data_IF_823296543955
#
_entry.id   IF_823296543955
#
_cell.length_a   1.000
_cell.length_b   1.000
_cell.length_c   1.000
_cell.angle_alpha   90.00
_cell.angle_beta   90.00
_cell.angle_gamma   90.00
#
_symmetry.space_group_name_H-M   'P 1'
#
loop_
_entity.id
_entity.type
_entity.pdbx_description
1 polymer ?
#
# COMPACT_ATOMS: atom_id res chain seq x y z
N UNK A 1 8.54 24.68 -41.31
CA UNK A 1 7.66 23.04 -41.12
C UNK A 1 8.42 21.61 -41.11
N UNK A 2 8.74 21.07 -40.35
CA UNK A 2 9.39 19.83 -40.44
C UNK A 2 9.79 18.71 -41.71
N UNK A 3 10.67 18.06 -41.38
CA UNK A 3 11.58 17.41 -40.49
C UNK A 3 12.33 16.70 -41.45
N UNK A 4 13.96 17.06 -41.28
CA UNK A 4 14.82 15.57 -41.51
C UNK A 4 14.74 14.09 -40.82
N UNK A 5 15.40 13.45 -41.03
CA UNK A 5 15.89 12.37 -41.29
C UNK A 5 15.68 10.97 -41.33
N UNK A 6 15.98 10.49 -42.74
CA UNK A 6 16.37 9.14 -42.72
C UNK A 6 17.31 8.69 -42.11
N UNK A 7 17.92 7.81 -41.43
CA UNK A 7 18.66 6.28 -41.18
C UNK A 7 18.18 4.88 -40.52
N UNK A 8 17.66 4.25 -41.47
CA UNK A 8 18.70 3.28 -43.03
C UNK A 8 19.47 2.45 -41.07
N UNK A 9 19.15 1.19 -40.71
CA UNK A 9 19.38 0.12 -40.60
C UNK A 9 19.47 -0.69 -41.31
N UNK A 10 20.23 -1.39 -42.07
CA UNK A 10 20.26 -1.99 -42.94
C UNK A 10 20.97 -3.69 -42.44
N UNK A 11 19.91 -4.88 -42.53
CA UNK A 11 20.31 -6.02 -42.70
C UNK A 11 20.22 -6.19 -43.99
N UNK A 12 21.18 -6.83 -45.05
CA UNK A 12 20.98 -7.59 -45.85
C UNK A 12 20.86 -8.65 -46.07
N UNK A 13 19.65 -9.55 -46.58
CA UNK A 13 19.96 -10.76 -47.62
C UNK A 13 20.04 -12.31 -46.76
N UNK A 14 18.42 -12.33 -46.64
CA UNK A 14 18.03 -13.81 -47.50
C UNK A 14 16.90 -14.29 -48.05
N UNK A 15 16.05 -13.98 -48.85
CA UNK A 15 15.24 -14.21 -49.77
C UNK A 15 14.79 -15.98 -49.59
N UNK A 16 13.89 -16.81 -49.09
CA UNK A 16 13.22 -18.06 -49.48
C UNK A 16 12.93 -18.94 -48.33
N UNK A 17 11.82 -19.56 -48.81
CA UNK A 17 10.77 -20.75 -47.96
C UNK A 17 10.08 -20.17 -47.33
N UNK A 18 9.05 -20.02 -47.38
CA UNK A 18 7.90 -20.60 -46.50
C UNK A 18 7.74 -21.57 -45.27
N UNK A 19 8.33 -21.42 -44.18
CA UNK A 19 7.92 -22.13 -43.12
C UNK A 19 7.56 -21.41 -42.24
N UNK A 20 6.09 -21.04 -41.44
CA UNK A 20 5.91 -20.82 -40.43
C UNK A 20 5.68 -21.99 -39.20
N UNK A 21 7.50 -22.45 -39.42
CA UNK A 21 7.30 -23.47 -38.10
C UNK A 21 5.92 -22.98 -36.71
N UNK A 22 5.86 -23.68 -36.19
CA UNK A 22 5.05 -23.85 -34.92
C UNK A 22 5.72 -23.32 -33.94
N UNK A 23 6.15 -21.86 -33.96
CA UNK A 23 7.13 -21.52 -32.51
C UNK A 23 6.14 -20.25 -32.43
N UNK A 24 4.78 -20.94 -31.12
CA UNK A 24 3.77 -19.97 -31.27
C UNK A 24 4.72 -18.92 -30.05
N UNK A 25 4.03 -18.05 -30.26
CA UNK A 25 4.55 -16.83 -29.31
C UNK A 25 4.62 -16.90 -27.67
N UNK A 26 5.53 -17.76 -27.43
CA UNK A 26 5.85 -18.25 -25.79
C UNK A 26 5.74 -16.54 -25.03
N UNK A 27 5.06 -15.90 -25.42
CA UNK A 27 5.50 -14.51 -24.75
C UNK A 27 4.06 -14.10 -23.91
N UNK A 28 3.69 -15.58 -23.29
CA UNK A 28 2.61 -15.11 -21.85
C UNK A 28 3.13 -16.49 -20.76
N UNK A 29 3.05 -15.75 -19.20
CA UNK A 29 2.82 -15.83 -18.04
C UNK A 29 3.40 -15.88 -16.84
N UNK A 30 4.76 -15.00 -17.56
CA UNK A 30 5.70 -14.47 -16.19
C UNK A 30 5.04 -14.02 -15.48
N UNK A 31 4.18 -14.22 -14.26
CA UNK A 31 3.75 -13.15 -13.18
C UNK A 31 4.82 -12.64 -12.45
N UNK A 32 5.37 -11.92 -12.19
CA UNK A 32 6.09 -10.85 -11.34
C UNK A 32 5.58 -11.13 -10.03
N UNK A 33 6.12 -10.88 -8.69
CA UNK A 33 5.84 -10.58 -7.61
C UNK A 33 4.76 -9.08 -7.33
N UNK A 34 5.32 -8.21 -8.11
CA UNK A 34 4.81 -6.73 -8.56
C UNK A 34 3.69 -6.66 -9.01
N UNK A 35 3.47 -7.60 -9.79
CA UNK A 35 1.94 -8.45 -10.41
C UNK A 35 1.06 -8.08 -9.48
N UNK A 36 0.78 -9.15 -8.25
CA UNK A 36 0.31 -9.53 -7.62
C UNK A 36 0.13 -8.45 -6.02
N UNK A 37 0.74 -7.51 -5.93
CA UNK A 37 0.57 -6.57 -4.94
C UNK A 37 0.28 -5.22 -5.52
N UNK A 38 0.53 -4.81 -6.99
CA UNK A 38 0.12 -3.65 -7.44
C UNK A 38 0.41 -1.92 -7.08
N UNK A 39 -0.67 -1.69 -7.31
CA UNK A 39 -0.99 -1.07 -6.50
C UNK A 39 -0.18 -0.66 -4.86
N UNK A 40 -0.54 -1.80 -3.90
CA UNK A 40 -0.59 -1.41 -2.71
C UNK A 40 1.49 -1.17 -2.22
N UNK A 41 2.16 -1.17 -3.23
CA UNK A 41 3.76 -0.81 -2.85
C UNK A 41 3.87 0.37 -1.99
N UNK A 42 4.65 0.21 -1.01
CA UNK A 42 5.19 1.89 -0.79
C UNK A 42 6.03 2.84 -1.71
N UNK A 43 5.37 4.03 -1.81
CA UNK A 43 6.67 4.94 -2.58
C UNK A 43 7.69 4.76 -2.33
N UNK A 44 8.83 5.62 -3.41
CA UNK A 44 9.92 5.64 -3.29
C UNK A 44 10.35 7.11 -2.34
N UNK A 45 9.38 7.94 -2.86
CA UNK A 45 9.85 9.34 -2.39
C UNK A 45 10.30 9.75 -0.76
N UNK A 46 10.32 10.73 -0.85
CA UNK A 46 11.21 11.32 0.91
C UNK A 46 10.16 10.71 1.68
N UNK A 47 8.61 11.52 1.55
CA UNK A 47 7.66 10.98 2.37
C UNK A 47 7.21 9.99 2.94
N UNK A 48 7.59 8.87 2.21
CA UNK A 48 7.84 7.62 2.55
C UNK A 48 8.99 6.91 3.46
N UNK A 49 9.44 7.77 3.61
CA UNK A 49 11.03 7.51 4.56
C UNK A 49 10.26 6.56 5.83
N UNK A 50 9.41 7.54 6.54
CA UNK A 50 8.65 7.32 8.10
C UNK A 50 8.51 5.47 8.14
N UNK A 51 7.94 5.59 6.96
CA UNK A 51 6.73 3.98 6.54
C UNK A 51 8.31 3.23 6.51
N UNK A 52 9.12 3.38 5.52
CA UNK A 52 10.01 2.37 5.45
C UNK A 52 10.93 2.46 6.65
N UNK A 53 10.93 3.44 7.35
CA UNK A 53 11.81 2.73 8.95
C UNK A 53 11.28 2.23 9.35
N UNK A 54 10.03 2.60 9.71
CA UNK A 54 8.70 1.29 10.53
C UNK A 54 8.69 -0.17 10.17
N UNK A 55 8.86 -0.05 8.31
CA UNK A 55 8.98 -1.76 7.71
C UNK A 55 10.07 -2.51 8.32
N UNK A 56 11.58 -1.28 8.42
CA UNK A 56 12.43 -1.58 8.97
C UNK A 56 12.68 -2.25 10.40
N UNK A 57 12.30 -1.46 11.50
CA UNK A 57 11.69 -1.94 12.36
C UNK A 57 11.22 -3.08 13.19
N UNK A 58 10.04 -3.31 12.06
CA UNK A 58 9.04 -4.65 12.27
C UNK A 58 9.62 -5.25 11.49
N UNK A 59 10.84 -5.53 10.80
CA UNK A 59 11.41 -6.60 10.45
C UNK A 59 12.86 -6.74 11.58
N UNK A 60 13.35 -5.94 12.09
CA UNK A 60 14.32 -6.27 13.31
C UNK A 60 14.10 -6.71 14.15
N UNK A 61 12.21 -6.81 14.73
CA UNK A 61 11.61 -7.54 15.57
C UNK A 61 11.15 -8.69 15.52
N UNK A 62 11.62 -8.89 14.32
CA UNK A 62 10.42 -10.55 13.99
C UNK A 62 11.61 -11.84 14.02
N UNK A 63 11.18 -12.84 14.72
CA UNK A 63 11.90 -14.08 15.34
C UNK A 63 11.35 -15.35 14.05
N UNK A 64 10.56 -14.93 13.42
CA UNK A 64 10.25 -16.19 12.34
C UNK A 64 11.46 -16.69 11.47
N UNK A 65 11.50 -17.56 10.55
CA UNK A 65 12.17 -17.37 9.94
C UNK A 65 11.86 -16.54 8.47
N UNK A 66 12.71 -15.95 8.40
CA UNK A 66 12.75 -14.89 6.33
C UNK A 66 13.92 -15.44 5.96
N UNK A 67 13.71 -15.00 4.82
CA UNK A 67 14.71 -15.18 3.63
C UNK A 67 16.14 -14.66 4.15
N UNK A 68 17.50 -15.26 4.05
CA UNK A 68 18.81 -15.42 4.38
C UNK A 68 18.94 -13.68 3.98
N UNK A 69 18.72 -13.26 2.41
CA UNK A 69 19.43 -12.22 2.06
C UNK A 69 18.67 -10.85 3.14
N UNK A 70 16.68 -11.02 3.65
CA UNK A 70 16.20 -10.14 4.22
C UNK A 70 16.94 -9.78 5.94
N UNK A 71 17.24 -11.32 6.23
CA UNK A 71 17.53 -11.37 7.61
C UNK A 71 19.51 -10.29 7.76
N UNK A 72 19.79 -10.46 6.76
CA UNK A 72 21.22 -9.93 6.55
C UNK A 72 21.03 -8.01 7.17
N UNK A 73 19.74 -8.17 6.33
CA UNK A 73 19.55 -6.31 6.82
C UNK A 73 19.03 -5.89 8.56
N UNK A 74 19.30 -6.68 9.56
CA UNK A 74 18.69 -6.38 10.99
C UNK A 74 20.43 -6.45 11.11
N UNK A 75 21.29 -6.69 10.65
CA UNK A 75 22.62 -6.20 11.37
C UNK A 75 23.01 -4.60 10.47
N UNK A 76 22.34 -3.96 9.85
CA UNK A 76 22.29 -2.78 9.57
C UNK A 76 21.85 -1.79 10.88
N UNK A 77 22.92 -0.54 11.43
CA UNK A 77 22.17 0.21 12.24
C UNK A 77 21.77 1.54 12.29
N UNK A 78 22.60 1.89 11.02
CA UNK A 78 22.57 3.28 10.99
C UNK A 78 21.29 3.65 10.14
N UNK A 79 20.64 4.50 10.48
CA UNK A 79 18.96 5.21 9.86
C UNK A 79 18.69 4.93 8.49
N UNK A 80 19.75 6.06 7.82
CA UNK A 80 19.38 5.90 6.57
C UNK A 80 19.41 4.96 5.24
N UNK A 81 20.64 4.22 5.88
CA UNK A 81 21.05 2.60 5.52
C UNK A 81 20.19 2.04 5.56
N UNK A 82 19.17 1.91 6.56
CA UNK A 82 18.31 1.03 7.19
C UNK A 82 16.82 1.32 6.21
N UNK A 83 16.71 2.62 5.76
CA UNK A 83 15.72 2.42 4.47
C UNK A 83 15.80 2.17 3.58
N UNK A 84 17.49 2.62 3.09
CA UNK A 84 17.99 2.41 1.85
C UNK A 84 17.89 1.16 1.48
N UNK A 85 18.71 -0.03 2.52
CA UNK A 85 18.53 -1.22 2.06
C UNK A 85 17.26 -1.88 2.27
N UNK A 86 15.98 -2.15 3.07
CA UNK A 86 14.65 -2.64 2.46
C UNK A 86 14.49 -1.77 1.77
N UNK A 87 14.06 -0.90 1.33
CA UNK A 87 13.42 -0.39 0.26
C UNK A 87 14.58 -1.19 -1.24
N UNK A 88 15.50 -0.94 -1.33
CA UNK A 88 16.65 -2.03 -1.98
C UNK A 88 16.08 -3.25 -2.15
N UNK A 89 15.82 -3.80 -0.97
CA UNK A 89 15.23 -5.70 -0.76
C UNK A 89 13.95 -5.72 -2.14
N UNK A 90 13.02 -4.88 -1.09
CA UNK A 90 11.53 -5.00 -1.71
C UNK A 90 11.62 -4.76 -2.99
N UNK A 91 12.30 -3.48 -3.75
CA UNK A 91 12.80 -3.28 -5.18
C UNK A 91 12.68 -4.70 -5.71
N UNK A 92 14.27 -5.31 -5.40
CA UNK A 92 14.56 -6.46 -5.88
C UNK A 92 13.54 -7.78 -5.63
N UNK A 93 13.00 -7.48 -4.43
CA UNK A 93 11.77 -8.55 -4.50
C UNK A 93 10.43 -8.99 -5.47
N UNK A 94 10.06 -7.61 -6.07
CA UNK A 94 8.97 -7.40 -6.75
C UNK A 94 9.41 -7.75 -8.15
N UNK A 95 10.56 -7.54 -8.56
CA UNK A 95 11.19 -8.20 -9.63
C UNK A 95 10.93 -9.81 -10.22
N UNK A 96 11.07 -10.59 -8.68
CA UNK A 96 11.06 -11.64 -8.71
C UNK A 96 9.64 -12.36 -9.57
N UNK A 97 10.19 -13.27 -9.95
CA UNK A 97 9.05 -14.27 -10.79
C UNK A 97 8.25 -14.87 -9.92
N UNK A 98 6.83 -14.78 -9.67
CA UNK A 98 5.79 -15.35 -8.81
C UNK A 98 5.52 -16.67 -8.93
N UNK A 99 5.02 -16.67 -10.56
CA UNK A 99 4.81 -17.99 -11.03
C UNK A 99 5.45 -17.58 -12.58
N UNK A 100 5.22 -19.00 -13.10
CA UNK A 100 5.57 -19.36 -14.55
C UNK A 100 4.99 -21.05 -14.84
N UNK A 101 5.30 -21.05 -16.14
CA UNK A 101 5.08 -22.41 -16.73
C UNK A 101 6.16 -23.73 -16.05
N UNK A 102 7.33 -23.26 -16.13
CA UNK A 102 8.40 -23.70 -15.42
C UNK A 102 8.43 -23.92 -13.56
N UNK A 103 8.02 -22.86 -13.27
CA UNK A 103 8.25 -22.56 -11.86
C UNK A 103 7.11 -22.55 -10.94
N UNK A 104 6.69 -23.51 -9.67
CA UNK A 104 5.88 -23.27 -9.04
C UNK A 104 5.68 -22.03 -7.97
N UNK A 105 4.76 -21.72 -7.48
CA UNK A 105 4.22 -19.98 -6.75
C UNK A 105 4.90 -19.83 -5.97
N UNK A 106 5.56 -18.58 -5.67
CA UNK A 106 6.31 -18.30 -4.83
C UNK A 106 5.49 -17.81 -3.75
N UNK A 107 4.15 -18.03 -2.69
CA UNK A 107 3.67 -17.58 -2.02
C UNK A 107 4.15 -17.16 -0.62
N UNK A 108 5.14 -17.55 -0.30
CA UNK A 108 5.88 -17.43 1.35
C UNK A 108 6.87 -16.04 0.52
N UNK A 109 7.20 -15.76 -0.40
CA UNK A 109 7.74 -15.03 -0.88
C UNK A 109 6.49 -13.71 -0.99
N UNK A 110 5.65 -13.75 -1.59
CA UNK A 110 5.10 -12.81 -1.49
C UNK A 110 3.92 -12.84 -0.02
N UNK A 111 3.52 -13.56 1.10
CA UNK A 111 3.66 -12.52 2.22
C UNK A 111 4.63 -12.14 2.86
N UNK A 112 5.96 -12.70 2.87
CA UNK A 112 6.83 -12.05 3.27
C UNK A 112 6.74 -10.28 2.13
N UNK A 113 6.90 -10.50 1.11
CA UNK A 113 6.73 -8.78 0.30
C UNK A 113 5.43 -8.17 0.97
N UNK A 114 4.39 -8.59 0.73
CA UNK A 114 2.92 -7.75 1.91
C UNK A 114 3.21 -7.71 3.42
N UNK A 115 4.13 -8.21 3.97
CA UNK A 115 4.43 -7.81 5.47
C UNK A 115 5.58 -6.61 5.21
N UNK A 116 6.58 -6.87 4.92
CA UNK A 116 7.58 -5.56 4.81
C UNK A 116 7.66 -4.44 4.17
N UNK A 117 7.21 -4.73 3.12
CA UNK A 117 7.22 -4.09 1.70
C UNK A 117 5.79 -2.47 1.56
N UNK A 118 4.74 -3.53 1.94
CA UNK A 118 3.38 -2.82 2.03
C UNK A 118 3.55 -2.45 3.74
N UNK A 119 2.76 -1.36 3.93
CA UNK A 119 2.18 -0.43 5.44
C UNK A 119 0.84 -0.33 4.74
N UNK A 120 -0.19 -0.94 5.91
CA UNK A 120 -1.37 -0.87 6.04
C UNK A 120 -1.48 0.35 6.65
N UNK A 121 -2.96 1.50 6.72
CA UNK A 121 -2.96 2.35 7.04
C UNK A 121 -3.21 2.54 8.65
N UNK A 122 -4.03 1.38 8.98
CA UNK A 122 -3.88 0.78 10.68
C UNK A 122 -2.38 1.16 10.84
N UNK A 123 -1.54 0.30 10.22
CA UNK A 123 0.25 0.16 11.35
C UNK A 123 0.68 1.73 10.87
N UNK A 124 0.42 2.74 9.22
CA UNK A 124 1.03 3.85 9.62
C UNK A 124 0.33 5.00 10.65
N UNK A 125 -1.32 4.51 10.67
CA UNK A 125 -1.64 5.84 11.77
C UNK A 125 -1.36 5.28 13.09
N UNK A 126 -0.94 4.00 13.34
CA UNK A 126 -0.16 3.64 14.54
C UNK A 126 0.64 4.64 14.56
N UNK A 127 1.67 4.59 13.83
CA UNK A 127 3.37 4.78 13.96
C UNK A 127 3.21 6.32 14.38
N UNK A 128 2.08 6.88 13.77
CA UNK A 128 1.97 8.08 13.59
C UNK A 128 1.51 9.37 14.48
N UNK A 129 0.75 7.99 15.78
CA UNK A 129 0.02 8.74 16.66
C UNK A 129 1.06 9.09 17.98
N UNK A 130 0.77 10.10 18.65
CA UNK A 130 1.39 10.32 20.06
C UNK A 130 0.32 10.68 21.07
N UNK A 131 0.63 10.79 22.00
CA UNK A 131 0.33 10.93 23.50
C UNK A 131 -1.30 9.81 23.86
N UNK A 132 -2.40 10.12 23.79
CA UNK A 132 -3.17 9.42 24.44
C UNK A 132 -4.35 9.34 23.36
N UNK A 133 -3.72 9.24 22.27
CA UNK A 133 -4.62 9.28 21.10
C UNK A 133 -4.23 7.72 20.52
N UNK A 134 -4.91 7.09 19.81
CA UNK A 134 -5.35 5.73 19.61
C UNK A 134 -6.21 5.53 18.08
N UNK A 135 -5.56 4.73 17.28
CA UNK A 135 -6.42 4.25 16.20
C UNK A 135 -7.67 3.38 17.02
N UNK A 136 -8.91 3.06 16.24
CA UNK A 136 -10.10 3.00 17.00
C UNK A 136 -9.96 1.31 16.80
N UNK A 137 -10.79 0.62 18.02
CA UNK A 137 -11.60 -0.41 17.63
C UNK A 137 -12.05 -0.95 16.74
N UNK A 138 -12.03 -1.69 15.91
CA UNK A 138 -13.24 -1.97 14.39
C UNK A 138 -13.82 -3.24 14.92
N UNK A 139 -13.47 -4.00 15.59
CA UNK A 139 -13.42 -5.35 16.11
C UNK A 139 -14.62 -5.39 17.26
N UNK A 140 -15.21 -3.96 17.29
CA UNK A 140 -15.86 -4.71 18.94
C UNK A 140 -17.00 -3.31 19.20
N UNK A 141 -17.12 -2.92 20.46
CA UNK A 141 -17.70 -1.87 20.65
C UNK A 141 -17.05 -0.80 21.58
N UNK A 142 -15.89 -1.19 21.97
CA UNK A 142 -15.11 -0.65 22.89
C UNK A 142 -14.72 0.86 23.23
N UNK A 143 -15.11 1.30 21.82
CA UNK A 143 -14.72 2.62 21.09
C UNK A 143 -15.77 3.30 20.43
N UNK A 144 -16.56 2.64 21.14
CA UNK A 144 -18.46 3.14 20.16
C UNK A 144 -18.24 4.85 20.77
N UNK A 145 -18.07 5.05 21.67
CA UNK A 145 -18.73 6.55 22.29
C UNK A 145 -17.96 7.71 20.98
N UNK A 146 -15.93 7.35 20.84
CA UNK A 146 -15.24 7.91 19.73
C UNK A 146 -15.65 7.21 18.48
N UNK A 147 -16.57 6.61 18.20
CA UNK A 147 -17.26 6.58 16.83
C UNK A 147 -18.35 7.97 16.57
N UNK A 148 -18.99 7.74 17.71
CA UNK A 148 -19.77 8.53 18.14
C UNK A 148 -19.97 9.80 17.78
N UNK A 149 -18.49 10.61 18.46
CA UNK A 149 -18.14 11.36 18.31
C UNK A 149 -17.25 11.85 16.69
N UNK A 150 -16.78 10.48 16.38
CA UNK A 150 -15.94 11.04 15.08
C UNK A 150 -17.20 11.13 13.63
N UNK A 151 -18.24 10.31 13.94
CA UNK A 151 -19.60 10.75 12.91
C UNK A 151 -19.78 11.97 13.25
N UNK A 152 -20.09 12.99 14.15
CA UNK A 152 -20.07 14.31 14.16
C UNK A 152 -19.50 14.88 13.79
N UNK A 153 -18.11 14.54 13.31
CA UNK A 153 -17.02 15.83 12.68
C UNK A 153 -17.31 15.40 11.16
N UNK A 154 -17.98 14.90 10.55
CA UNK A 154 -18.91 15.14 9.43
C UNK A 154 -19.70 16.41 8.55
N UNK A 155 -20.15 17.04 9.92
CA UNK A 155 -20.51 18.31 10.52
C UNK A 155 -19.59 19.48 9.73
N UNK A 156 -18.44 19.20 10.18
CA UNK A 156 -17.42 20.47 9.94
C UNK A 156 -16.21 19.70 8.93
N UNK A 157 -16.66 18.56 8.27
CA UNK A 157 -15.95 18.12 6.90
C UNK A 157 -14.93 19.20 5.52
N UNK A 158 -13.84 19.16 6.35
CA UNK A 158 -13.15 20.02 5.03
C UNK A 158 -12.07 19.01 3.92
N UNK A 159 -13.05 18.91 2.89
CA UNK A 159 -12.22 18.21 1.66
C UNK A 159 -10.82 18.51 1.52
N UNK A 160 -10.43 20.10 1.11
CA UNK A 160 -8.94 20.13 1.26
C UNK A 160 -8.07 19.55 2.24
N UNK A 161 -8.68 20.11 3.55
CA UNK A 161 -7.91 19.64 4.92
C UNK A 161 -7.95 18.03 5.39
N UNK A 162 -9.19 17.90 5.38
CA UNK A 162 -9.64 16.28 5.79
C UNK A 162 -9.24 15.14 4.57
N UNK A 163 -9.02 15.57 3.50
CA UNK A 163 -9.24 14.51 2.09
C UNK A 163 -10.79 14.32 1.54
N UNK A 164 -11.04 13.95 0.63
CA UNK A 164 -12.15 14.04 -0.42
C UNK A 164 -12.62 12.70 0.74
N UNK A 165 -14.48 13.11 1.26
CA UNK A 165 -15.26 11.82 1.12
C UNK A 165 -15.39 10.65 0.02
N UNK A 166 -15.32 9.31 -0.15
CA UNK A 166 -15.76 8.32 -0.73
C UNK A 166 -17.21 8.15 -0.73
N UNK A 167 -17.56 7.19 -1.93
CA UNK A 167 -19.00 7.02 -1.95
C UNK A 167 -19.57 6.42 -0.86
N UNK A 168 -19.30 5.82 0.31
CA UNK A 168 -19.58 5.25 1.75
C UNK A 168 -19.84 7.02 2.71
N UNK A 169 -18.65 7.26 2.43
CA UNK A 169 -19.20 8.41 3.37
C UNK A 169 -19.28 9.79 3.25
N UNK A 170 -19.41 10.15 1.95
CA UNK A 170 -20.54 11.04 0.90
C UNK A 170 -21.95 10.73 1.13
N UNK A 171 -21.97 9.38 1.17
CA UNK A 171 -23.75 8.74 1.59
C UNK A 171 -24.46 9.30 2.83
N UNK A 172 -23.47 9.51 3.77
CA UNK A 172 -23.89 10.40 5.25
C UNK A 172 -24.65 11.53 5.35
N UNK A 173 -25.60 12.03 5.85
CA UNK A 173 -25.84 13.04 5.93
C UNK A 173 -24.89 14.13 6.93
N UNK A 174 -24.02 14.82 6.18
CA UNK A 174 -23.61 15.90 7.14
C UNK A 174 -24.08 16.80 7.98
N UNK A 175 -25.58 16.99 7.88
CA UNK A 175 -26.56 18.03 7.96
C UNK A 175 -26.96 17.44 9.35
N UNK A 176 -27.50 16.03 9.39
CA UNK A 176 -27.59 15.30 10.28
C UNK A 176 -26.78 14.98 11.19
N UNK A 177 -25.61 14.92 11.41
CA UNK A 177 -24.55 14.20 11.91
C UNK A 177 -24.28 14.40 13.60
N UNK A 178 -25.09 15.14 14.13
CA UNK A 178 -25.34 15.46 15.26
C UNK A 178 -26.51 13.96 15.90
N UNK A 179 -27.63 14.54 14.99
CA UNK A 179 -28.46 13.52 15.42
C UNK A 179 -28.32 11.93 15.20
N UNK A 180 -27.65 11.76 14.04
CA UNK A 180 -28.14 10.29 13.04
C UNK A 180 -26.43 9.38 13.92
N UNK A 181 -25.60 10.33 14.76
CA UNK A 181 -24.25 9.68 15.28
C UNK A 181 -24.47 8.27 16.44
N UNK A 182 -25.77 8.16 17.13
CA UNK A 182 -26.12 7.37 17.69
C UNK A 182 -26.38 5.78 17.44
N UNK A 183 -27.22 6.32 15.79
CA UNK A 183 -27.38 5.21 14.95
C UNK A 183 -26.62 4.72 14.25
N UNK A 184 -26.06 5.74 13.16
CA UNK A 184 -24.77 5.57 12.22
C UNK A 184 -23.51 5.37 12.54
N UNK A 185 -23.09 5.30 14.15
CA UNK A 185 -21.55 4.82 14.27
C UNK A 185 -21.23 3.76 13.91
N UNK A 186 -21.53 3.05 13.93
CA UNK A 186 -21.35 1.43 13.59
C UNK A 186 -20.90 1.71 12.02
N UNK A 187 -21.83 2.03 11.04
CA UNK A 187 -21.47 2.30 9.50
C UNK A 187 -20.36 2.96 9.36
N UNK A 188 -19.94 3.93 10.08
CA UNK A 188 -18.38 4.29 10.37
C UNK A 188 -17.44 3.31 10.79
N UNK A 189 -17.73 2.70 11.49
CA UNK A 189 -16.96 1.98 12.04
C UNK A 189 -16.66 0.73 10.90
N UNK A 190 -17.42 0.22 10.70
CA UNK A 190 -17.30 -0.70 9.56
C UNK A 190 -16.61 -0.12 8.28
N UNK A 191 -17.05 1.19 7.56
CA UNK A 191 -15.67 1.87 6.96
C UNK A 191 -14.54 1.67 7.31
N UNK A 192 -14.19 2.41 8.45
CA UNK A 192 -12.99 1.99 8.94
C UNK A 192 -12.24 0.92 9.22
N UNK A 193 -12.95 -0.50 9.52
CA UNK A 193 -12.19 -1.73 9.17
C UNK A 193 -12.04 -1.92 8.07
N UNK A 194 -12.63 -1.47 6.48
CA UNK A 194 -12.25 -1.89 5.87
C UNK A 194 -10.89 -1.07 5.24
N UNK A 195 -11.32 0.26 5.14
CA UNK A 195 -9.96 1.50 5.27
C UNK A 195 -8.70 1.31 5.69
N UNK A 196 -8.81 0.94 7.10
CA UNK A 196 -7.50 0.59 7.78
C UNK A 196 -6.59 -0.87 7.29
N UNK A 197 -7.76 -1.38 6.06
CA UNK A 197 -6.91 -2.68 5.88
C UNK A 197 -6.07 -2.04 4.46
N UNK A 198 -6.60 -1.44 3.43
CA UNK A 198 -5.61 -0.94 2.73
C UNK A 198 -4.20 -0.34 2.73
N UNK A 199 -3.54 -0.31 2.07
CA UNK A 199 -2.31 0.15 1.53
C UNK A 199 -1.94 1.22 1.39
N UNK A 200 -1.34 2.11 2.87
CA UNK A 200 -0.62 3.57 2.85
C UNK A 200 -0.03 4.09 1.89
N UNK A 201 -1.04 5.17 0.93
CA UNK A 201 -0.08 5.97 -0.51
C UNK A 201 0.37 7.15 -0.20
N UNK A 202 0.65 7.73 0.57
CA UNK A 202 0.74 9.00 1.02
C UNK A 202 -0.14 10.00 2.15
N UNK A 203 0.62 10.70 2.48
CA UNK A 203 0.19 11.46 3.65
C UNK A 203 -0.92 12.70 2.95
N UNK A 204 -1.12 13.27 1.26
CA UNK A 204 -1.63 13.85 0.65
C UNK A 204 -3.17 12.74 0.41
N UNK A 205 -3.14 11.25 0.59
CA UNK A 205 -3.95 10.49 0.15
C UNK A 205 -5.41 10.76 0.56
N UNK A 206 -6.25 10.91 0.09
CA UNK A 206 -7.64 11.02 0.47
C UNK A 206 -8.05 9.91 1.43
N UNK A 207 -7.80 8.78 1.54
CA UNK A 207 -7.85 8.08 2.39
C UNK A 207 -7.42 7.97 3.02
N UNK A 208 -5.98 8.10 3.26
CA UNK A 208 -5.24 8.43 4.30
C UNK A 208 -5.88 9.61 5.49
N UNK A 209 -6.13 10.61 4.83
CA UNK A 209 -6.95 11.61 5.65
C UNK A 209 -8.35 11.25 6.07
N UNK A 210 -9.10 11.48 5.49
CA UNK A 210 -10.29 10.34 5.86
C UNK A 210 -10.03 9.68 7.21
N UNK A 211 -9.49 8.37 6.62
CA UNK A 211 -8.83 7.32 7.89
C UNK A 211 -8.41 8.46 9.35
N UNK A 212 -7.61 9.07 9.18
CA UNK A 212 -7.09 10.00 10.59
C UNK A 212 -7.84 10.72 10.66
N UNK A 213 -9.05 11.23 10.55
CA UNK A 213 -10.18 12.72 10.71
C UNK A 213 -10.90 11.11 11.37
N UNK A 214 -11.49 10.08 11.02
CA UNK A 214 -12.93 9.02 11.65
C UNK A 214 -12.04 8.03 11.87
N UNK A 215 -11.23 7.53 11.90
CA UNK A 215 -10.82 5.58 12.46
C UNK A 215 -10.33 6.21 14.16
N UNK A 216 -9.46 7.45 14.36
CA UNK A 216 -8.46 7.60 15.62
C UNK A 216 -9.03 8.54 16.41
N UNK A 217 -8.98 8.26 17.59
CA UNK A 217 -9.58 9.00 18.98
C UNK A 217 -8.19 10.18 18.38
N UNK A 218 -8.58 11.76 18.02
CA UNK A 218 -7.98 12.62 18.82
C UNK A 218 -7.81 13.16 20.04
N UNK A 219 -7.23 13.65 20.38
CA UNK A 219 -6.85 14.27 21.88
C UNK A 219 -7.60 15.37 21.74
#
# INVERSE_FOLDING_TARGET
>A
MTSASKIALGFSGLAGGSGMGVGGLYLSSKEDILSKVKDDVLGTETEFNSSWKSQFKKLSTENKKIPKDLEKLKSITEENQQISAIKGWCSSAYTTTYKSIFSSKKEELLDIVRKYCIQSLKEKLTDSITGSSKVLSVTDETDKQEFINNYKKLKDHNSTQDGKLDSTLSAFDATKAESESQTKWSSLRDWCKEALTKSFKGESDDLFKTSKKFCVKQN
#
